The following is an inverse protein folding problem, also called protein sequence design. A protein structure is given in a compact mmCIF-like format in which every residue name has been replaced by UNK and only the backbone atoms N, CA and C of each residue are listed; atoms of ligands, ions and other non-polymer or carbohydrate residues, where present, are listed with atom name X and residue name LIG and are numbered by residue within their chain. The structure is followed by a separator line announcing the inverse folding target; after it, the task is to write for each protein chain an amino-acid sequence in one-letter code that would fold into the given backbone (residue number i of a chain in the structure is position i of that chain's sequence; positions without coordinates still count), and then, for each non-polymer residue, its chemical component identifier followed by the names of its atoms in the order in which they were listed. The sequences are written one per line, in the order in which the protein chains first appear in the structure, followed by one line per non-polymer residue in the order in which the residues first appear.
data_IF_983651308063
#
_entry.id   IF_983651308063
#
_cell.length_a   1.000
_cell.length_b   1.000
_cell.length_c   1.000
_cell.angle_alpha   90.00
_cell.angle_beta   90.00
_cell.angle_gamma   90.00
#
_symmetry.space_group_name_H-M   'P 1'
#
loop_
_entity.id
_entity.type
_entity.pdbx_description
1 polymer ?
#
# COMPACT_ATOMS: atom_id res chain seq x y z
N UNK A 1 11.55 -26.08 17.12
CA UNK A 1 11.02 -25.18 15.77
C UNK A 1 11.68 -24.29 15.48
N UNK A 2 12.47 -24.06 13.96
CA UNK A 2 13.23 -23.19 13.91
C UNK A 2 12.12 -21.72 13.95
N UNK A 3 12.03 -20.82 14.23
CA UNK A 3 11.44 -19.77 14.12
C UNK A 3 11.90 -19.10 12.65
N UNK A 4 11.07 -19.44 11.22
CA UNK A 4 11.04 -19.00 9.89
C UNK A 4 10.75 -17.85 10.44
N UNK A 5 11.89 -16.22 10.22
CA UNK A 5 11.14 -15.24 10.07
C UNK A 5 11.20 -14.78 8.37
N UNK A 6 10.33 -14.35 7.75
CA UNK A 6 10.62 -13.86 6.55
C UNK A 6 10.80 -12.85 6.49
N UNK A 7 11.83 -12.41 5.07
CA UNK A 7 12.24 -10.84 5.12
C UNK A 7 11.04 -10.25 4.33
N UNK A 8 10.86 -8.90 4.69
CA UNK A 8 9.98 -8.39 4.02
C UNK A 8 9.95 -6.86 3.21
N UNK A 9 9.38 -5.84 2.54
CA UNK A 9 9.69 -5.00 1.97
C UNK A 9 9.00 -4.08 2.53
N UNK A 10 8.90 -2.70 1.81
CA UNK A 10 8.49 -1.68 1.88
C UNK A 10 7.62 -1.23 1.00
N UNK A 11 6.41 -0.90 0.94
CA UNK A 11 5.49 -0.09 -0.21
C UNK A 11 5.50 1.34 0.71
N UNK A 12 4.99 2.14 -0.53
CA UNK A 12 4.89 3.35 -0.37
C UNK A 12 3.92 4.47 -1.12
N UNK A 13 3.03 5.12 -0.63
CA UNK A 13 1.74 5.74 -1.31
C UNK A 13 2.87 7.38 -1.43
N UNK A 14 2.30 7.35 -3.17
CA UNK A 14 3.31 8.69 -3.69
C UNK A 14 2.00 9.51 -4.92
N UNK A 15 1.96 10.79 -4.29
CA UNK A 15 0.84 11.48 -5.27
C UNK A 15 0.24 12.39 -4.93
N UNK A 16 0.33 12.57 -3.65
CA UNK A 16 -0.72 13.87 -2.61
C UNK A 16 0.06 14.04 -1.93
N UNK A 17 1.02 15.11 -2.00
CA UNK A 17 1.76 16.10 -1.58
C UNK A 17 2.99 16.74 -2.58
N UNK A 18 2.53 17.52 -3.20
CA UNK A 18 3.53 18.58 -3.88
C UNK A 18 5.41 18.70 -3.54
N UNK A 19 5.86 18.56 -2.26
CA UNK A 19 6.64 18.66 -1.52
C UNK A 19 7.29 17.40 -1.17
N UNK A 20 6.69 15.96 -1.89
CA UNK A 20 6.94 14.81 -1.44
C UNK A 20 8.32 14.49 -2.86
N UNK A 21 8.88 15.21 -3.89
CA UNK A 21 9.83 15.45 -4.39
C UNK A 21 9.12 14.47 -6.07
N UNK A 22 10.03 14.23 -6.44
CA UNK A 22 9.53 13.37 -8.03
C UNK A 22 9.05 11.83 -7.56
N UNK A 23 8.64 11.24 -8.60
CA UNK A 23 8.68 10.09 -8.72
C UNK A 23 10.42 9.37 -9.02
N UNK A 24 10.84 9.30 -9.80
CA UNK A 24 12.11 9.38 -9.74
C UNK A 24 13.18 8.87 -8.64
N UNK A 25 13.27 10.59 -8.16
CA UNK A 25 13.53 10.59 -6.59
C UNK A 25 13.17 9.34 -5.72
N UNK A 26 12.01 8.88 -5.37
CA UNK A 26 11.24 8.81 -4.49
C UNK A 26 12.31 6.84 -4.74
N UNK A 27 12.07 6.68 -5.91
CA UNK A 27 12.97 5.35 -6.55
C UNK A 27 14.05 5.04 -6.07
N UNK A 28 15.01 6.16 -6.82
CA UNK A 28 16.05 6.00 -6.33
C UNK A 28 16.87 6.17 -4.83
N UNK A 29 15.63 6.35 -4.13
CA UNK A 29 16.33 6.34 -2.52
C UNK A 29 17.12 4.65 -2.32
N UNK A 30 16.23 3.97 -3.24
CA UNK A 30 16.44 2.48 -2.76
C UNK A 30 15.92 1.81 -1.48
N UNK A 31 14.94 2.79 -0.79
CA UNK A 31 13.53 2.13 0.30
C UNK A 31 12.50 1.36 -0.19
N UNK A 32 12.18 1.14 -1.00
CA UNK A 32 10.65 0.92 -1.58
C UNK A 32 10.98 -0.36 -2.09
N UNK A 33 9.93 -1.30 -2.23
CA UNK A 33 9.84 -2.70 -3.48
C UNK A 33 9.12 -1.75 -4.25
N UNK A 34 7.48 -1.37 -3.82
CA UNK A 34 6.45 -0.66 -4.30
C UNK A 34 6.28 0.85 -3.99
N UNK A 35 5.88 1.42 -5.04
CA UNK A 35 5.59 2.70 -5.35
C UNK A 35 3.91 2.73 -5.60
N UNK A 36 2.91 3.50 -4.85
CA UNK A 36 1.80 3.44 -5.07
C UNK A 36 1.18 4.83 -5.64
N UNK A 37 0.89 4.89 -7.23
CA UNK A 37 0.75 6.24 -7.12
C UNK A 37 -1.11 6.90 -6.95
N UNK A 38 -1.28 7.68 -5.97
CA UNK A 38 -2.59 7.94 -5.69
C UNK A 38 -2.77 9.41 -6.10
N UNK A 39 -4.08 9.23 -6.79
CA UNK A 39 -4.52 7.86 -6.77
C UNK A 39 -5.58 8.49 -8.72
N UNK A 40 -5.78 7.20 -8.78
CA UNK A 40 -6.99 7.22 -10.01
C UNK A 40 -7.93 7.70 -9.61
N UNK A 41 -8.77 9.03 -9.21
CA UNK A 41 -9.83 9.41 -8.45
C UNK A 41 -11.50 8.95 -9.43
N UNK A 42 -11.29 9.54 -10.38
CA UNK A 42 -12.65 9.53 -11.63
C UNK A 42 -12.18 8.62 -12.53
N UNK A 43 -13.50 7.55 -12.38
CA UNK A 43 -13.30 6.08 -13.32
C UNK A 43 -14.54 5.56 -13.47
N UNK A 44 -14.87 5.14 -14.44
CA UNK A 44 -16.01 4.58 -14.86
C UNK A 44 -17.83 5.48 -15.21
N UNK A 45 -18.68 4.70 -15.47
CA UNK A 45 -19.87 5.59 -15.86
C UNK A 45 -20.06 6.84 -16.98
N UNK A 46 -19.03 6.13 -17.80
CA UNK A 46 -18.87 6.58 -19.36
C UNK A 46 -17.68 7.76 -18.89
N UNK A 47 -17.24 8.19 -17.64
CA UNK A 47 -16.79 9.17 -17.64
C UNK A 47 -14.83 9.06 -18.14
N UNK A 48 -14.76 10.32 -18.42
CA UNK A 48 -13.45 10.68 -18.73
C UNK A 48 -12.17 9.99 -17.22
N UNK A 49 -11.31 8.88 -17.36
CA UNK A 49 -10.40 8.88 -16.44
C UNK A 49 -9.82 10.13 -15.89
N UNK A 50 -9.74 10.33 -14.24
CA UNK A 50 -9.16 11.55 -13.94
C UNK A 50 -8.11 11.00 -13.10
N UNK A 51 -6.72 11.65 -13.14
CA UNK A 51 -5.62 11.37 -11.74
C UNK A 51 -6.12 12.79 -11.18
N UNK A 52 -5.45 12.36 -9.81
CA UNK A 52 -5.52 13.33 -9.09
C UNK A 52 -3.62 13.03 -7.94
N UNK A 53 -2.89 13.75 -8.62
CA UNK A 53 -1.65 13.64 -8.23
C UNK A 53 -0.99 14.78 -7.22
N UNK A 54 -1.70 15.75 -6.74
CA UNK A 54 -2.05 16.97 -6.38
C UNK A 54 -0.56 17.73 -6.95
N UNK A 55 -0.79 18.28 -8.33
CA UNK A 55 0.73 19.08 -8.81
C UNK A 55 1.67 18.45 -9.81
N UNK A 56 1.76 17.43 -9.18
CA UNK A 56 2.76 16.23 -9.92
C UNK A 56 2.55 16.55 -11.29
N UNK A 57 1.25 16.61 -12.02
CA UNK A 57 1.03 16.61 -13.00
C UNK A 57 -0.45 17.41 -13.43
N UNK A 58 -0.48 18.01 -14.40
CA UNK A 58 -2.27 18.45 -14.61
C UNK A 58 -2.88 17.24 -15.67
N UNK A 59 -3.55 16.76 -15.50
CA UNK A 59 -4.08 15.51 -16.38
C UNK A 59 -4.99 16.28 -17.45
N UNK A 60 -5.01 17.42 -17.02
CA UNK A 60 -5.97 18.03 -18.12
C UNK A 60 -5.12 19.28 -19.45
N UNK A 61 -3.81 18.98 -18.87
CA UNK A 61 -3.15 20.08 -19.55
C UNK A 61 -2.70 19.46 -21.06
N UNK A 62 -1.95 20.05 -22.16
CA UNK A 62 -1.69 18.96 -23.15
C UNK A 62 -0.63 18.34 -23.05
N UNK A 63 -0.76 16.86 -23.10
CA UNK A 63 0.25 16.15 -22.94
C UNK A 63 -0.08 15.26 -21.15
N UNK A 64 -0.92 15.77 -20.90
CA UNK A 64 -1.57 15.33 -19.40
C UNK A 64 -0.33 15.11 -18.12
N UNK A 65 -0.57 14.06 -17.70
CA UNK A 65 0.43 12.96 -17.02
C UNK A 65 1.55 12.13 -17.49
N UNK A 66 2.02 12.32 -18.71
CA UNK A 66 2.63 11.24 -19.81
C UNK A 66 4.21 11.64 -19.35
N UNK A 67 4.17 12.98 -18.56
CA UNK A 67 5.86 13.21 -18.35
C UNK A 67 5.93 12.28 -17.63
N UNK A 68 5.09 11.34 -16.57
CA UNK A 68 5.55 10.61 -15.62
C UNK A 68 5.89 9.11 -16.21
N UNK A 69 5.99 9.02 -17.42
CA UNK A 69 6.42 7.54 -18.16
C UNK A 69 7.64 7.35 -17.60
N UNK A 70 8.29 8.58 -18.30
CA UNK A 70 9.95 7.90 -17.96
C UNK A 70 10.57 7.74 -16.22
N UNK A 71 10.01 8.88 -15.12
CA UNK A 71 10.16 8.15 -14.43
C UNK A 71 9.10 6.95 -14.01
N UNK A 72 8.42 6.15 -14.65
CA UNK A 72 7.62 4.97 -14.13
C UNK A 72 8.83 4.03 -14.87
N UNK A 73 9.22 4.45 -15.93
CA UNK A 73 10.58 3.24 -16.75
C UNK A 73 11.39 3.57 -15.80
N UNK A 74 12.20 4.70 -15.28
CA UNK A 74 13.52 4.53 -14.13
C UNK A 74 13.04 3.81 -13.19
N UNK A 75 12.06 4.39 -12.32
CA UNK A 75 11.77 2.98 -10.67
C UNK A 75 11.70 1.48 -11.73
N UNK A 76 11.25 1.08 -12.79
CA UNK A 76 10.97 -0.14 -13.53
C UNK A 76 12.17 -0.90 -13.59
N UNK A 77 13.32 -0.13 -14.12
CA UNK A 77 14.47 -0.55 -14.29
C UNK A 77 15.42 -0.39 -12.95
N UNK A 78 15.04 -0.39 -11.92
CA UNK A 78 15.57 -0.29 -10.20
C UNK A 78 15.00 -1.26 -9.75
N UNK A 79 13.94 -2.07 -10.42
CA UNK A 79 13.18 -2.81 -9.85
C UNK A 79 12.04 -2.82 -9.20
N UNK A 80 11.48 -1.44 -8.77
CA UNK A 80 10.19 -0.69 -8.16
C UNK A 80 9.58 -1.52 -8.94
N UNK A 81 8.55 -1.90 -8.30
CA UNK A 81 7.11 -2.00 -8.90
C UNK A 81 6.60 -0.70 -8.56
N UNK A 82 5.74 0.00 -9.52
CA UNK A 82 5.06 1.22 -9.90
C UNK A 82 3.11 0.30 -10.31
N UNK A 83 2.72 0.87 -9.00
CA UNK A 83 1.26 0.73 -8.71
C UNK A 83 0.33 1.49 -9.20
N UNK A 84 -0.68 1.94 -10.09
CA UNK A 84 -1.55 2.73 -9.98
C UNK A 84 -2.59 2.22 -9.08
N UNK A 85 -2.69 3.66 -8.05
CA UNK A 85 -3.89 3.31 -6.71
C UNK A 85 -5.42 3.66 -7.99
N UNK A 86 -6.08 3.24 -7.87
CA UNK A 86 -7.81 3.38 -7.81
C UNK A 86 -8.73 3.49 -6.68
N UNK A 87 -9.46 4.99 -6.81
CA UNK A 87 -9.95 4.80 -5.35
C UNK A 87 -9.82 6.43 -4.41
N UNK A 88 -10.38 6.33 -3.25
CA UNK A 88 -9.96 7.46 -2.79
C UNK A 88 -11.89 8.32 -2.52
N UNK A 89 -12.62 6.88 -2.56
CA UNK A 89 -14.29 7.34 -2.14
C UNK A 89 -14.77 5.64 -2.02
N UNK A 90 -15.65 5.66 -1.37
CA UNK A 90 -17.06 4.43 -1.62
C UNK A 90 -17.22 4.05 -2.96
N UNK A 91 -16.69 3.21 -3.47
CA UNK A 91 -17.35 2.51 -4.77
C UNK A 91 -17.79 0.94 -4.22
N UNK A 92 -18.82 0.29 -5.21
CA UNK A 92 -19.36 -0.74 -5.46
C UNK A 92 -18.95 -1.78 -6.54
N UNK A 93 -18.64 -2.65 -6.62
CA UNK A 93 -18.40 -3.60 -7.82
C UNK A 93 -16.91 -3.64 -8.22
N UNK A 94 -15.88 -3.67 -6.97
CA UNK A 94 -14.25 -4.22 -6.95
C UNK A 94 -14.23 -5.19 -7.25
N UNK A 95 -15.04 -6.74 -6.89
CA UNK A 95 -14.97 -8.16 -7.25
C UNK A 95 -14.98 -7.79 -8.64
N UNK A 96 -16.32 -7.21 -9.12
CA UNK A 96 -16.24 -7.51 -10.76
C UNK A 96 -14.90 -6.83 -11.69
N UNK A 97 -14.60 -5.35 -10.98
CA UNK A 97 -13.18 -5.07 -11.53
C UNK A 97 -11.89 -5.73 -11.37
N UNK A 98 -12.30 -7.02 -10.37
CA UNK A 98 -10.86 -7.64 -9.99
C UNK A 98 -11.32 -9.08 -10.79
N UNK A 99 -12.02 -9.39 -11.43
CA UNK A 99 -12.44 -10.38 -12.08
C UNK A 99 -11.82 -9.96 -13.66
N UNK A 100 -12.46 -8.70 -14.40
CA UNK A 100 -11.83 -8.35 -14.92
C UNK A 100 -10.88 -7.85 -15.40
N UNK A 101 -9.82 -7.52 -14.79
CA UNK A 101 -8.03 -6.87 -14.74
C UNK A 101 -7.45 -8.38 -14.48
N UNK A 102 -7.70 -9.46 -14.31
CA UNK A 102 -7.11 -10.67 -14.11
C UNK A 102 -7.76 -11.25 -15.20
N UNK A 103 -8.22 -11.07 -15.80
CA UNK A 103 -8.85 -12.02 -17.30
C UNK A 103 -7.81 -11.12 -18.64
N UNK A 104 -7.19 -10.09 -17.90
CA UNK A 104 -6.42 -9.64 -19.24
C UNK A 104 -5.22 -10.48 -19.13
N UNK A 105 -5.35 -11.07 -20.08
CA UNK A 105 -4.34 -11.87 -20.92
C UNK A 105 -3.25 -11.09 -21.97
N UNK A 106 -2.61 -10.39 -21.35
CA UNK A 106 -1.30 -9.45 -21.70
C UNK A 106 0.02 -10.31 -21.70
N UNK A 107 1.06 -10.03 -22.63
CA UNK A 107 2.32 -10.60 -22.86
C UNK A 107 2.92 -10.33 -21.32
N UNK A 108 2.59 -9.32 -20.03
CA UNK A 108 2.73 -8.98 -18.79
C UNK A 108 1.78 -9.36 -17.84
N UNK A 109 2.27 -9.57 -16.75
CA UNK A 109 1.30 -10.27 -15.61
C UNK A 109 1.31 -8.87 -15.20
N UNK A 110 -0.20 -9.17 -14.94
CA UNK A 110 -0.85 -7.93 -13.77
C UNK A 110 -1.16 -7.88 -12.42
N UNK A 111 -0.35 -7.79 -11.82
CA UNK A 111 -0.69 -7.51 -10.05
C UNK A 111 -2.23 -6.70 -10.00
N UNK A 112 -2.35 -7.53 -8.76
CA UNK A 112 -3.98 -7.25 -8.51
C UNK A 112 -3.02 -6.49 -7.09
N UNK A 113 -3.54 -4.87 -6.23
CA UNK A 113 -3.05 -5.41 -5.02
C UNK A 113 -4.71 -4.62 -4.11
N UNK A 114 -5.10 -4.64 -2.90
CA UNK A 114 -5.99 -3.80 -2.01
C UNK A 114 -5.53 -3.10 -1.31
N UNK A 115 -6.44 -2.22 -0.40
CA UNK A 115 -5.55 -1.84 0.66
C UNK A 115 -6.98 -1.38 1.51
N UNK A 116 -7.37 -2.61 1.94
CA UNK A 116 -8.76 -2.33 3.00
C UNK A 116 -8.19 -2.31 4.35
N UNK A 117 -9.34 -1.77 5.12
CA UNK A 117 -9.16 -1.00 6.45
C UNK A 117 -9.30 -2.62 7.59
N UNK A 118 -8.18 -2.63 8.77
CA UNK A 118 -7.92 -3.20 9.81
C UNK A 118 -9.40 -3.91 9.69
N UNK A 119 -10.65 -3.67 10.51
CA UNK A 119 -11.73 -3.98 10.43
C UNK A 119 -12.03 -5.20 9.74
N UNK A 120 -12.45 -6.82 10.42
CA UNK A 120 -12.45 -7.94 9.44
C UNK A 120 -14.11 -8.50 9.57
N UNK A 121 -14.53 -8.49 8.52
CA UNK A 121 -14.42 -8.55 7.08
C UNK A 121 -14.50 -7.32 7.02
N UNK A 122 -13.79 -6.24 5.71
CA UNK A 122 -13.88 -4.94 5.22
C UNK A 122 -15.36 -4.56 4.68
N UNK A 123 -15.53 -3.33 4.95
CA UNK A 123 -16.90 -3.09 4.95
C UNK A 123 -17.05 -3.11 3.26
N UNK A 124 -15.96 -2.28 2.42
CA UNK A 124 -16.06 -2.09 1.35
C UNK A 124 -15.29 -3.17 -0.11
N UNK A 125 -14.37 -3.64 0.92
CA UNK A 125 -13.54 -4.79 -0.12
C UNK A 125 -13.61 -5.98 -0.07
N UNK A 126 -14.52 -6.52 1.10
CA UNK A 126 -14.48 -7.80 1.43
C UNK A 126 -15.38 -9.01 0.71
N UNK A 127 -16.16 -8.34 -0.13
CA UNK A 127 -16.82 -9.41 -1.55
C UNK A 127 -15.38 -9.35 -2.63
N UNK A 128 -14.66 -8.47 -2.95
CA UNK A 128 -13.65 -8.29 -3.68
C UNK A 128 -12.33 -9.39 -3.36
N UNK A 129 -12.04 -9.09 -2.31
CA UNK A 129 -10.79 -10.21 -1.03
C UNK A 129 -11.06 -11.52 -1.26
N UNK A 130 -12.43 -11.79 -0.99
CA UNK A 130 -13.10 -12.79 -1.01
C UNK A 130 -13.47 -13.86 -2.75
N UNK A 131 -12.57 -12.97 -3.30
CA UNK A 131 -12.38 -13.75 -5.20
C UNK A 131 -10.76 -14.51 -4.95
N UNK A 132 -9.98 -13.92 -4.10
CA UNK A 132 -8.74 -14.63 -3.64
C UNK A 132 -7.81 -14.15 -5.24
N UNK A 133 -8.08 -13.35 -5.71
CA UNK A 133 -7.78 -12.90 -7.06
C UNK A 133 -6.23 -11.77 -7.07
N UNK A 134 -5.97 -11.72 -5.32
CA UNK A 134 -5.06 -10.26 -5.09
C UNK A 134 -3.52 -11.26 -4.85
N UNK A 135 -3.01 -10.30 -5.28
CA UNK A 135 -1.09 -10.75 -5.13
C UNK A 135 -1.29 -9.86 -3.69
N UNK A 136 -0.86 -8.77 -3.39
CA UNK A 136 -0.81 -8.16 -2.14
C UNK A 136 -1.95 -7.50 -1.76
N UNK A 137 -1.92 -7.44 -0.63
CA UNK A 137 -2.86 -7.10 0.78
C UNK A 137 -2.01 -5.70 1.12
N UNK A 138 -2.78 -4.80 1.86
CA UNK A 138 -2.06 -3.63 2.73
C UNK A 138 -3.14 -3.31 3.51
N UNK A 139 -3.38 -3.79 4.42
CA UNK A 139 -4.52 -3.52 5.00
C UNK A 139 -3.52 -2.46 6.39
N UNK A 140 -4.84 -1.65 6.25
CA UNK A 140 -4.46 0.05 7.22
C UNK A 140 -4.80 -0.50 8.87
N UNK A 141 -3.69 -0.33 9.34
CA UNK A 141 -4.00 -0.15 10.91
C UNK A 141 -3.81 0.72 11.89
N UNK A 142 -4.72 1.88 11.01
CA UNK A 142 -4.85 3.23 11.38
C UNK A 142 -6.58 4.11 11.21
N UNK A 143 -7.04 4.79 11.42
CA UNK A 143 -8.02 5.16 12.03
C UNK A 143 -8.98 4.46 11.80
N UNK A 144 -9.20 3.55 12.97
CA UNK A 144 -9.75 2.18 13.54
C UNK A 144 -9.45 1.42 15.03
N UNK A 145 -10.69 0.74 15.38
CA UNK A 145 -10.66 0.24 16.29
C UNK A 145 -9.51 -0.59 16.98
N UNK A 146 -8.97 -1.37 15.60
CA UNK A 146 -7.91 -2.19 15.43
C UNK A 146 -6.79 -1.82 15.29
N UNK A 147 -6.36 -0.67 15.70
CA UNK A 147 -5.09 -0.12 15.61
C UNK A 147 -4.22 -0.30 16.77
N UNK A 148 -3.11 0.24 16.59
CA UNK A 148 -2.14 -0.21 17.72
C UNK A 148 -2.50 1.09 19.05
N UNK A 149 -2.85 0.71 20.08
CA UNK A 149 -3.16 1.19 21.35
C UNK A 149 -2.26 1.00 22.21
N UNK A 150 -1.07 0.66 22.37
CA UNK A 150 -0.19 0.24 23.10
C UNK A 150 -0.20 -1.14 23.43
N UNK A 151 -0.79 -2.20 22.84
CA UNK A 151 -0.64 -3.39 23.12
C UNK A 151 -0.68 -3.68 21.50
N UNK A 152 0.29 -4.66 21.51
CA UNK A 152 0.65 -5.17 20.28
C UNK A 152 -0.58 -6.60 20.06
N UNK A 153 -0.65 -7.05 21.09
CA UNK A 153 -1.67 -8.58 21.07
C UNK A 153 -2.82 -8.16 20.00
N UNK A 154 -3.30 -6.86 20.12
CA UNK A 154 -4.65 -6.76 19.14
C UNK A 154 -4.59 -6.76 17.84
N UNK A 155 -3.23 -6.23 17.49
CA UNK A 155 -2.61 -6.23 16.21
C UNK A 155 -2.44 -7.28 15.47
N UNK A 156 -1.74 -8.42 16.70
CA UNK A 156 -1.85 -9.30 15.87
C UNK A 156 -2.64 -10.20 15.88
N UNK A 157 -3.97 -10.68 16.52
CA UNK A 157 -5.26 -11.28 16.36
C UNK A 157 -5.54 -10.61 15.70
N UNK A 158 -5.89 -9.51 14.85
CA UNK A 158 -6.74 -8.72 13.52
C UNK A 158 -6.01 -9.65 12.34
N UNK A 159 -4.22 -9.57 12.56
CA UNK A 159 -3.22 -9.87 11.77
C UNK A 159 -3.53 -11.36 10.99
N UNK A 160 -3.68 -11.91 12.49
CA UNK A 160 -4.35 -13.49 11.93
C UNK A 160 -5.28 -13.94 11.63
N UNK A 161 -6.20 -12.98 11.93
CA UNK A 161 -7.74 -13.45 11.39
C UNK A 161 -7.64 -13.05 9.86
N UNK A 162 -6.90 -11.86 9.76
CA UNK A 162 -6.57 -10.97 8.07
C UNK A 162 -5.99 -12.38 7.29
N UNK A 163 -4.90 -12.79 7.75
CA UNK A 163 -4.37 -14.26 7.22
C UNK A 163 -4.28 -14.99 7.04
N UNK A 164 -5.43 -15.51 8.33
CA UNK A 164 -6.54 -16.85 7.87
C UNK A 164 -7.68 -17.05 6.91
N UNK A 165 -8.12 -16.42 6.93
CA UNK A 165 -9.12 -15.73 6.14
C UNK A 165 -9.29 -15.16 4.83
N UNK A 166 -8.35 -15.08 4.25
CA UNK A 166 -8.03 -14.04 3.07
C UNK A 166 -6.73 -14.94 2.03
N UNK A 167 -7.11 -15.35 1.01
CA UNK A 167 -6.34 -15.56 0.57
C UNK A 167 -5.27 -14.35 -0.64
N UNK A 168 -3.56 -14.12 -0.15
CA UNK A 168 -3.33 -13.40 -1.01
C UNK A 168 -1.66 -14.14 -1.10
N UNK A 169 -0.56 -13.65 -2.23
CA UNK A 169 0.71 -13.68 -1.79
C UNK A 169 1.16 -13.36 -0.44
N UNK A 170 0.83 -11.80 -0.41
CA UNK A 170 1.51 -11.13 0.55
C UNK A 170 0.65 -10.59 1.36
N UNK A 171 0.87 -10.24 2.45
CA UNK A 171 0.33 -9.40 3.65
C UNK A 171 1.27 -8.38 4.30
N UNK A 172 0.87 -6.69 3.95
CA UNK A 172 1.45 -6.02 4.78
C UNK A 172 0.72 -5.18 5.86
N UNK A 173 1.95 -4.39 6.79
CA UNK A 173 1.51 -4.08 7.95
C UNK A 173 0.88 -2.33 7.21
N UNK A 174 0.00 -1.88 6.92
CA UNK A 174 -0.49 -0.32 6.52
C UNK A 174 -0.09 0.75 7.63
N UNK A 175 0.86 1.23 7.60
CA UNK A 175 0.52 2.45 9.21
C UNK A 175 0.78 4.36 8.07
N UNK A 176 0.41 4.77 9.17
CA UNK A 176 1.09 6.35 8.84
C UNK A 176 2.50 6.27 9.34
N UNK A 177 3.28 7.01 8.02
CA UNK A 177 4.82 6.95 8.52
C UNK A 177 5.09 8.42 9.45
N UNK A 178 3.82 9.18 9.46
CA UNK A 178 4.51 10.49 11.24
C UNK A 178 3.03 10.41 11.47
N UNK A 179 2.71 10.92 13.30
CA UNK A 179 1.61 11.42 13.70
C UNK A 179 0.99 12.08 13.03
N UNK A 180 0.91 12.49 12.39
CA UNK A 180 0.54 13.83 11.47
C UNK A 180 -0.04 13.01 10.22
N UNK A 181 0.06 11.73 9.62
CA UNK A 181 -0.53 11.14 8.54
C UNK A 181 -2.06 10.63 9.08
N UNK A 182 -2.07 10.06 9.95
CA UNK A 182 -3.46 9.58 10.29
C UNK A 182 -3.60 10.64 11.22
N UNK A 183 -5.25 10.24 11.56
CA UNK A 183 -6.34 10.94 13.08
C UNK A 183 -5.55 9.81 14.10
N UNK A 184 -5.24 8.75 13.65
CA UNK A 184 -4.61 7.66 14.92
C UNK A 184 -3.87 6.37 14.54
N UNK A 185 -3.45 5.96 15.28
CA UNK A 185 -3.06 4.54 14.79
C UNK A 185 -1.48 4.26 14.69
N UNK A 186 -0.90 5.64 14.71
CA UNK A 186 0.57 5.99 14.42
C UNK A 186 1.25 5.04 15.48
N UNK A 187 2.39 4.36 14.81
CA UNK A 187 3.30 3.48 15.50
C UNK A 187 4.63 3.72 15.48
N UNK A 188 5.37 4.67 16.69
CA UNK A 188 6.84 4.72 16.41
C UNK A 188 7.54 3.52 16.25
N UNK A 189 8.48 4.32 15.30
CA UNK A 189 9.12 2.91 14.56
C UNK A 189 9.88 1.97 15.91
N UNK A 190 10.93 2.12 16.50
CA UNK A 190 11.17 1.28 17.78
C UNK A 190 10.03 0.47 18.21
N UNK A 191 8.97 1.02 18.42
CA UNK A 191 7.55 -0.13 19.21
C UNK A 191 7.34 -0.46 17.90
N UNK A 192 7.31 -0.34 16.67
CA UNK A 192 7.13 -1.20 15.77
C UNK A 192 8.27 -2.65 15.65
N UNK A 193 9.04 -2.11 15.46
CA UNK A 193 10.54 -3.28 15.69
C UNK A 193 10.76 -3.91 16.88
N UNK A 194 10.26 -3.44 17.90
CA UNK A 194 10.56 -4.15 19.18
C UNK A 194 9.66 -4.78 19.70
N UNK A 195 7.55 -4.68 18.92
CA UNK A 195 7.01 -5.53 19.85
C UNK A 195 5.97 -5.92 18.80
N UNK A 196 5.79 -5.47 17.63
CA UNK A 196 5.12 -5.40 16.05
C UNK A 196 5.58 -6.87 15.39
N UNK A 197 6.73 -6.79 14.55
CA UNK A 197 7.38 -7.32 13.37
C UNK A 197 7.43 -8.30 14.30
N UNK A 198 8.01 -8.25 15.39
CA UNK A 198 8.02 -9.93 16.18
C UNK A 198 7.68 -10.96 16.12
N UNK A 199 6.11 -10.08 15.94
CA UNK A 199 4.62 -11.30 15.91
C UNK A 199 4.42 -11.94 14.86
N UNK A 200 4.65 -10.76 14.50
CA UNK A 200 4.32 -10.71 12.83
C UNK A 200 4.59 -11.43 11.44
N UNK A 201 6.39 -11.12 11.55
CA UNK A 201 6.64 -12.00 10.67
C UNK A 201 7.25 -12.96 10.42
N UNK A 202 6.60 -14.08 11.61
CA UNK A 202 6.60 -15.41 11.64
C UNK A 202 5.79 -15.97 10.35
N UNK A 203 4.26 -15.44 10.24
CA UNK A 203 3.45 -15.53 8.64
C UNK A 203 4.15 -16.04 7.68
N UNK A 204 3.92 -16.82 6.76
CA UNK A 204 4.12 -17.68 5.59
C UNK A 204 4.11 -16.48 4.85
N UNK A 205 3.43 -15.62 4.61
CA UNK A 205 3.17 -14.34 3.43
C UNK A 205 2.87 -13.39 3.77
N UNK A 206 3.84 -13.12 4.87
CA UNK A 206 4.54 -12.03 5.74
C UNK A 206 5.01 -10.63 4.42
N UNK A 207 4.40 -10.04 3.92
CA UNK A 207 5.18 -9.25 2.71
C UNK A 207 5.73 -7.95 3.31
N UNK A 208 5.95 -7.16 4.05
CA UNK A 208 5.97 -5.91 4.58
C UNK A 208 5.42 -5.41 5.61
N UNK A 209 6.04 -3.88 5.60
CA UNK A 209 5.55 -2.61 5.83
C UNK A 209 4.49 -1.96 4.51
N UNK A 210 3.22 -1.14 4.49
CA UNK A 210 2.99 -0.28 3.71
C UNK A 210 2.69 1.20 4.65
N UNK A 211 3.63 1.92 3.77
CA UNK A 211 3.66 3.66 4.43
C UNK A 211 2.53 4.10 3.91
N UNK A 212 1.77 5.08 4.47
CA UNK A 212 1.26 6.15 4.13
C UNK A 212 2.02 7.41 4.95
N UNK A 213 2.00 8.24 4.39
CA UNK A 213 2.86 7.95 3.09
C UNK A 213 4.29 8.61 2.49
N UNK A 214 4.88 8.84 1.44
CA UNK A 214 6.24 9.64 1.09
C UNK A 214 6.41 11.12 1.76
N UNK A 215 5.18 11.81 1.74
CA UNK A 215 5.62 12.95 2.10
C UNK A 215 5.90 12.64 3.97
N UNK A 216 4.92 12.26 4.42
CA UNK A 216 5.24 12.13 6.34
C UNK A 216 6.09 11.20 6.07
N UNK A 217 6.68 10.25 5.53
CA UNK A 217 8.10 9.65 5.26
C UNK A 217 9.46 10.52 5.25
N UNK A 218 9.61 11.51 4.25
CA UNK A 218 10.26 12.50 4.29
C UNK A 218 10.33 13.10 5.62
N UNK A 219 9.46 13.41 6.09
CA UNK A 219 8.95 14.58 7.12
C UNK A 219 10.36 13.89 8.56
N UNK A 220 9.69 11.89 8.50
CA UNK A 220 10.04 11.65 9.41
C UNK A 220 11.23 11.15 9.88
N UNK A 221 11.52 10.33 8.41
CA UNK A 221 12.83 8.91 8.13
C UNK A 221 12.06 7.58 8.47
N UNK A 222 11.09 7.69 8.72
CA UNK A 222 10.15 6.28 9.08
C UNK A 222 10.64 5.50 8.24
N UNK A 223 10.59 5.22 6.64
CA UNK A 223 11.04 4.43 6.22
C UNK A 223 12.59 3.49 6.77
N UNK A 224 13.32 4.72 6.42
CA UNK A 224 14.73 4.58 7.20
C UNK A 224 15.25 4.00 8.30
N UNK A 225 14.31 4.09 9.53
CA UNK A 225 14.59 3.43 10.65
C UNK A 225 13.93 1.36 10.57
N UNK A 226 12.82 2.16 10.15
CA UNK A 226 12.33 0.02 9.93
C UNK A 226 13.18 -0.70 8.51
N UNK A 227 13.90 -0.22 7.99
CA UNK A 227 14.07 -0.78 6.44
C UNK A 227 15.19 -2.18 6.79
N UNK A 228 15.83 -2.15 7.77
CA UNK A 228 16.31 -3.29 8.25
C UNK A 228 16.14 -4.31 8.96
N UNK A 229 14.56 -3.83 9.48
CA UNK A 229 13.94 -4.56 10.49
C UNK A 229 12.55 -5.87 9.55
N UNK A 230 12.31 -4.97 8.92
CA UNK A 230 11.32 -5.65 7.77
C UNK A 230 11.52 -6.70 7.09
#
# INVERSE_FOLDING_TARGET
MTNRTYSGSIAIYWGQNVEEGTLADTCSTGKFAYVNLAFLAVFGNNQVPGLNLEKHCDPLSKGGCTSLANDIKSCQKQGVKVMLSIGGGTLDHWDELARFLKGFKSSKKVYLTAAPQCPFPDAYMGKALSTGLFDDIWIQFYNNYCEFKGDASAIKATWDQWTSNVTATNFFLGLPAAPSAAASGFVPADVLIAKILILIKSTKNYGGVMLWSKYYDDLTGYSSAIKSHV
#
